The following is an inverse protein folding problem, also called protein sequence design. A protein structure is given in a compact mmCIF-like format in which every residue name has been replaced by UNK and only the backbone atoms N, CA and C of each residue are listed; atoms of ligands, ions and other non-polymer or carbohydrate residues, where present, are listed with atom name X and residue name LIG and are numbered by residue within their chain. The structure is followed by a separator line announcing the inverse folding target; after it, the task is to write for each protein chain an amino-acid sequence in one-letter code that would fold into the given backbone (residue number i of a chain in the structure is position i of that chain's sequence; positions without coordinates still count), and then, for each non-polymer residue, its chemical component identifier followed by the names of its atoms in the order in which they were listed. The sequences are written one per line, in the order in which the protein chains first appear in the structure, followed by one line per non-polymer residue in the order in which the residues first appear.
data_IF_591365845118
#
_entry.id   IF_591365845118
#
_cell.length_a   1.000
_cell.length_b   1.000
_cell.length_c   1.000
_cell.angle_alpha   90.00
_cell.angle_beta   90.00
_cell.angle_gamma   90.00
#
_symmetry.space_group_name_H-M   'P 1'
#
loop_
_entity.id
_entity.type
_entity.pdbx_description
1 polymer ?
#
# COMPACT_ATOMS: atom_id res chain seq x y z
N UNK A 1 8.42 -13.87 12.61
CA UNK A 1 7.42 -13.42 12.21
C UNK A 1 7.74 -13.43 10.89
N UNK A 2 8.79 -13.00 10.22
CA UNK A 2 8.95 -12.90 8.47
C UNK A 2 9.72 -14.19 8.14
N UNK A 3 10.74 -14.44 9.09
CA UNK A 3 11.63 -16.00 8.89
C UNK A 3 10.61 -17.21 8.98
N UNK A 4 9.44 -16.93 9.47
CA UNK A 4 8.33 -18.47 8.96
C UNK A 4 7.55 -18.50 7.88
N UNK A 5 7.48 -17.19 7.42
CA UNK A 5 6.86 -16.99 5.73
C UNK A 5 8.09 -17.18 5.07
N UNK A 6 9.23 -17.17 4.91
CA UNK A 6 10.19 -17.71 4.33
C UNK A 6 10.60 -19.55 4.79
N UNK A 7 9.80 -19.91 4.81
CA UNK A 7 10.41 -21.07 4.89
C UNK A 7 11.39 -21.16 5.95
N UNK A 8 11.83 -20.28 6.55
CA UNK A 8 13.27 -20.47 7.59
C UNK A 8 13.21 -21.41 8.95
N UNK A 9 12.31 -22.12 9.10
CA UNK A 9 12.19 -22.77 10.30
C UNK A 9 11.59 -23.92 9.93
N UNK A 10 12.57 -25.14 10.53
CA UNK A 10 12.16 -26.26 10.83
C UNK A 10 10.65 -27.04 11.25
N UNK A 11 9.95 -27.56 10.13
CA UNK A 11 8.63 -27.98 10.38
C UNK A 11 8.67 -29.39 10.73
N UNK A 12 9.18 -29.59 12.11
CA UNK A 12 8.89 -30.77 12.97
C UNK A 12 7.59 -30.92 14.39
N UNK A 13 7.84 -29.67 15.29
CA UNK A 13 7.13 -30.17 16.40
C UNK A 13 6.09 -29.32 16.67
N UNK A 14 5.75 -28.35 15.68
CA UNK A 14 4.63 -27.26 15.89
C UNK A 14 3.50 -26.72 15.10
N UNK A 15 2.41 -27.28 15.22
CA UNK A 15 1.05 -27.28 15.07
C UNK A 15 0.60 -26.89 13.71
N UNK A 16 -0.74 -28.25 13.65
CA UNK A 16 -1.52 -27.58 12.74
C UNK A 16 -2.52 -26.73 12.17
N UNK A 17 -2.63 -25.74 13.29
CA UNK A 17 -2.80 -24.76 13.43
C UNK A 17 -2.17 -23.14 12.77
N UNK A 18 -0.45 -23.31 13.04
CA UNK A 18 -0.01 -22.36 12.51
C UNK A 18 0.19 -22.83 10.71
N UNK A 19 0.02 -24.11 10.06
CA UNK A 19 0.03 -24.33 9.24
C UNK A 19 -1.36 -23.89 8.04
N UNK A 20 -2.45 -23.73 8.68
CA UNK A 20 -4.00 -23.54 8.52
C UNK A 20 -3.69 -21.55 7.94
N UNK A 21 -3.53 -21.45 9.68
CA UNK A 21 -3.25 -20.09 9.20
C UNK A 21 -2.47 -18.79 8.55
N UNK A 22 -0.67 -19.91 8.01
CA UNK A 22 -0.08 -19.39 7.15
C UNK A 22 -1.09 -19.46 5.43
N UNK A 23 -1.80 -20.59 5.60
CA UNK A 23 -2.55 -20.86 4.45
C UNK A 23 -4.07 -20.05 4.00
N UNK A 24 -4.29 -19.32 5.31
CA UNK A 24 -5.53 -18.31 5.12
C UNK A 24 -4.58 -17.01 4.23
N UNK A 25 -3.33 -16.64 5.14
CA UNK A 25 -2.85 -15.57 4.74
C UNK A 25 -2.00 -15.82 3.16
N UNK A 26 -2.23 -16.63 2.52
CA UNK A 26 -1.56 -16.97 1.03
C UNK A 26 -3.07 -16.98 0.52
N UNK A 27 -4.04 -17.24 0.94
CA UNK A 27 -5.59 -17.17 0.23
C UNK A 27 -5.96 -15.63 0.30
N UNK A 28 -5.76 -15.37 1.34
CA UNK A 28 -6.02 -13.76 1.40
C UNK A 28 -5.31 -12.84 0.17
N UNK A 29 -3.96 -13.19 0.65
CA UNK A 29 -2.81 -12.27 -0.72
C UNK A 29 -3.30 -12.92 -2.20
N UNK A 30 -3.34 -13.82 -2.34
CA UNK A 30 -3.72 -14.51 -3.16
C UNK A 30 -4.89 -13.79 -4.22
N UNK A 31 -6.29 -13.86 -3.39
CA UNK A 31 -7.56 -13.11 -3.46
C UNK A 31 -6.61 -11.37 -3.78
N UNK A 32 -6.25 -10.85 -3.31
CA UNK A 32 -6.08 -9.48 -3.49
C UNK A 32 -5.03 -9.15 -4.77
N UNK A 33 -4.17 -10.63 -4.86
CA UNK A 33 -3.56 -10.00 -6.04
C UNK A 33 -4.41 -10.26 -7.87
N UNK A 34 -5.32 -11.03 -7.44
CA UNK A 34 -6.11 -11.51 -8.57
C UNK A 34 -7.36 -10.61 -8.42
N UNK A 35 -7.52 -10.12 -7.58
CA UNK A 35 -8.84 -9.15 -7.71
C UNK A 35 -8.83 -7.62 -8.89
N UNK A 36 -9.72 -7.33 -9.56
CA UNK A 36 -9.55 -6.41 -11.01
C UNK A 36 -9.08 -5.48 -10.47
N UNK A 37 -8.17 -4.81 -11.48
CA UNK A 37 -7.85 -3.31 -11.11
C UNK A 37 -8.86 -2.47 -11.48
N UNK A 38 -9.12 -1.17 -10.54
CA UNK A 38 -10.25 -0.18 -10.96
C UNK A 38 -10.10 1.01 -12.04
N UNK A 39 -10.86 1.25 -12.67
CA UNK A 39 -10.55 1.97 -13.57
C UNK A 39 -10.74 3.51 -13.21
N UNK A 40 -9.79 4.45 -13.44
CA UNK A 40 -9.75 5.57 -13.58
C UNK A 40 -11.02 6.54 -14.07
N UNK A 41 -11.89 7.40 -12.90
CA UNK A 41 -12.95 7.78 -12.94
C UNK A 41 -14.04 6.68 -13.32
N UNK A 42 -14.02 5.82 -13.74
CA UNK A 42 -15.07 4.71 -14.39
C UNK A 42 -15.99 3.78 -13.19
N UNK A 43 -14.59 3.33 -12.51
CA UNK A 43 -15.52 1.83 -11.93
C UNK A 43 -14.75 1.81 -10.09
N UNK A 44 -15.13 1.88 -8.93
CA UNK A 44 -14.83 1.30 -8.02
C UNK A 44 -14.84 -0.14 -8.23
N UNK A 45 -13.99 -0.68 -7.32
CA UNK A 45 -14.33 -2.96 -7.04
C UNK A 45 -14.10 -2.18 -5.74
N UNK A 46 -14.58 -3.25 -4.94
CA UNK A 46 -14.95 -3.91 -4.09
C UNK A 46 -14.38 -5.25 -3.78
N UNK A 47 -13.65 -5.32 -2.70
CA UNK A 47 -13.21 -6.73 -2.60
C UNK A 47 -12.76 -7.41 -1.70
N UNK A 48 -13.96 -8.61 -1.41
CA UNK A 48 -13.74 -9.18 0.13
C UNK A 48 -12.21 -10.53 0.03
N UNK A 49 -11.45 -9.86 0.80
CA UNK A 49 -10.26 -10.67 1.01
C UNK A 49 -10.11 -11.47 1.89
N UNK A 50 -10.86 -11.09 2.86
CA UNK A 50 -10.98 -11.75 4.51
C UNK A 50 -13.01 -12.24 4.57
N UNK A 51 -12.85 -13.50 5.73
CA UNK A 51 -14.29 -12.73 5.82
C UNK A 51 -15.23 -11.73 6.41
N UNK A 52 -16.08 -11.49 5.79
CA UNK A 52 -17.25 -10.41 6.13
C UNK A 52 -17.07 -10.12 7.69
N UNK A 53 -17.36 -11.35 8.59
CA UNK A 53 -17.41 -11.31 10.14
C UNK A 53 -16.29 -10.21 10.45
N UNK A 54 -15.03 -10.71 9.89
CA UNK A 54 -13.98 -9.64 10.59
C UNK A 54 -13.48 -8.53 9.88
N UNK A 55 -14.09 -8.67 8.51
CA UNK A 55 -13.79 -6.96 8.21
C UNK A 55 -14.81 -7.12 6.46
N UNK A 56 -15.34 -5.52 6.10
CA UNK A 56 -15.97 -5.16 5.52
C UNK A 56 -14.87 -5.17 4.47
N UNK A 57 -15.55 -5.56 2.60
CA UNK A 57 -15.03 -5.46 1.80
C UNK A 57 -13.76 -4.30 1.38
N UNK A 58 -12.83 -4.48 1.07
CA UNK A 58 -12.24 -3.27 0.17
C UNK A 58 -12.55 -2.64 -0.64
N UNK A 59 -12.72 -1.83 -0.25
CA UNK A 59 -13.06 -0.46 -1.61
C UNK A 59 -11.70 -0.04 -2.27
N UNK A 60 -11.23 -0.03 -3.37
CA UNK A 60 -10.20 0.10 -4.45
C UNK A 60 -11.30 1.41 -5.55
N UNK A 61 -10.57 2.05 -5.87
CA UNK A 61 -10.91 3.29 -6.80
C UNK A 61 -9.70 3.82 -7.21
N UNK A 62 -9.48 4.16 -8.84
CA UNK A 62 -8.58 5.14 -9.34
C UNK A 62 -9.26 6.39 -9.65
N UNK A 63 -7.97 7.27 -9.17
CA UNK A 63 -8.92 8.99 -9.64
C UNK A 63 -8.80 9.13 -11.42
N UNK A 64 -9.68 9.86 -11.41
CA UNK A 64 -9.47 10.03 -13.22
C UNK A 64 -8.45 11.29 -13.45
N UNK A 65 -8.23 11.18 -14.57
CA UNK A 65 -6.94 11.74 -15.35
C UNK A 65 -6.93 13.31 -15.38
N UNK A 66 -8.20 14.46 -14.75
CA UNK A 66 -8.40 15.43 -14.41
C UNK A 66 -7.42 15.93 -13.09
N UNK A 67 -7.71 14.60 -12.45
CA UNK A 67 -6.92 15.48 -11.31
C UNK A 67 -5.72 15.63 -11.08
N UNK A 68 -5.21 16.65 -10.51
CA UNK A 68 -3.76 17.35 -10.23
C UNK A 68 -3.35 16.44 -9.16
N UNK A 69 -2.01 15.30 -9.88
CA UNK A 69 -2.27 13.95 -9.21
C UNK A 69 -0.81 14.72 -7.99
N UNK A 70 -0.10 15.80 -7.61
CA UNK A 70 0.60 16.73 -6.55
C UNK A 70 -0.40 16.59 -5.41
N UNK A 71 -1.94 16.22 -5.38
CA UNK A 71 -2.65 15.70 -4.09
C UNK A 71 -2.62 14.10 -3.45
N UNK A 72 -2.41 13.69 -4.59
CA UNK A 72 -2.50 11.86 -3.90
C UNK A 72 -0.63 12.33 -3.00
N UNK A 73 0.05 12.60 -3.23
CA UNK A 73 1.20 12.97 -2.43
C UNK A 73 1.10 13.23 -0.88
N UNK A 74 1.63 12.83 0.01
CA UNK A 74 1.27 12.83 1.59
C UNK A 74 2.04 14.35 1.68
N UNK A 75 1.82 15.27 1.49
CA UNK A 75 2.39 16.42 1.57
C UNK A 75 2.48 16.72 2.92
N UNK A 76 1.38 16.31 3.43
CA UNK A 76 1.52 17.22 5.08
C UNK A 76 2.65 16.44 5.56
N UNK A 77 3.79 15.23 5.30
CA UNK A 77 4.48 14.66 5.76
C UNK A 77 5.86 15.40 5.42
N UNK A 78 5.95 16.20 4.30
CA UNK A 78 7.02 16.95 4.11
C UNK A 78 7.42 18.36 4.54
N UNK A 79 6.16 19.18 5.22
CA UNK A 79 5.79 20.06 5.60
C UNK A 79 6.06 20.36 7.20
N UNK A 80 5.46 18.99 7.52
CA UNK A 80 6.03 18.54 8.86
C UNK A 80 7.48 18.37 9.26
N UNK A 81 8.23 17.91 8.40
CA UNK A 81 9.68 17.16 8.77
C UNK A 81 10.69 18.15 8.35
N UNK A 82 10.39 19.31 7.29
CA UNK A 82 10.89 20.41 6.82
C UNK A 82 10.79 22.09 7.22
N UNK A 83 9.22 22.15 7.54
CA UNK A 83 8.94 22.96 7.57
C UNK A 83 8.58 23.77 6.26
N UNK A 84 7.22 25.05 5.93
CA UNK A 84 6.86 25.32 4.96
C UNK A 84 8.30 26.10 3.88
N UNK A 85 9.07 26.70 4.50
CA UNK A 85 9.79 27.55 3.48
C UNK A 85 10.77 26.34 2.46
N UNK A 86 11.05 25.47 3.15
CA UNK A 86 12.25 24.15 2.68
C UNK A 86 10.79 23.08 1.75
N UNK A 87 9.69 23.37 2.51
CA UNK A 87 9.16 21.98 1.67
C UNK A 87 9.03 22.58 0.17
N UNK A 88 8.54 24.18 0.26
CA UNK A 88 8.59 25.18 -0.88
C UNK A 88 9.47 25.06 -1.73
N UNK A 89 10.83 24.82 -1.03
CA UNK A 89 11.82 24.91 -1.89
C UNK A 89 12.50 24.02 -2.62
N UNK A 90 11.89 22.71 -1.88
CA UNK A 90 11.87 21.38 -2.58
C UNK A 90 11.05 20.91 -3.76
N UNK A 91 9.50 21.41 -3.36
CA UNK A 91 8.70 21.32 -4.48
C UNK A 91 9.19 22.32 -5.87
N UNK A 92 9.41 23.33 -5.61
CA UNK A 92 9.61 24.46 -6.49
C UNK A 92 11.10 23.52 -6.99
N UNK A 93 11.71 23.17 -6.95
CA UNK A 93 12.89 22.16 -7.20
C UNK A 93 12.62 21.12 -8.20
N UNK A 94 11.58 20.52 -7.62
CA UNK A 94 10.63 19.28 -8.51
C UNK A 94 9.92 19.73 -9.82
N UNK A 95 9.50 20.81 -9.95
CA UNK A 95 8.99 21.61 -10.54
C UNK A 95 9.37 21.71 -11.56
N UNK A 96 10.66 22.06 -11.26
CA UNK A 96 11.94 22.41 -11.97
C UNK A 96 13.09 21.29 -12.83
N UNK A 97 12.00 20.30 -12.29
CA UNK A 97 13.22 18.99 -12.65
C UNK A 97 14.40 19.18 -12.03
N UNK A 98 15.04 20.05 -10.84
CA UNK A 98 16.29 19.65 -10.21
C UNK A 98 16.34 18.84 -9.65
N UNK A 99 17.82 18.12 -9.46
CA UNK A 99 18.48 17.29 -9.13
C UNK A 99 18.28 17.73 -7.49
N UNK A 100 17.23 17.56 -6.78
CA UNK A 100 17.28 17.25 -5.21
C UNK A 100 18.24 16.35 -4.34
N UNK A 101 18.85 16.59 -3.52
CA UNK A 101 20.14 15.94 -3.39
C UNK A 101 19.14 15.36 -1.60
N UNK A 102 19.08 14.93 -0.91
CA UNK A 102 18.90 14.76 0.02
C UNK A 102 20.11 14.68 1.03
N UNK A 103 19.59 15.40 2.28
CA UNK A 103 20.45 15.21 3.46
C UNK A 103 20.49 13.77 4.13
N UNK A 104 21.72 13.33 4.13
CA UNK A 104 22.07 12.32 4.65
C UNK A 104 23.59 12.14 5.53
#
# INVERSE_FOLDING_TARGET
MWRVFTGALLVEEKGSQLLADLREIESWVYRLLRSPVPVAGQRRVDVEVLPHEMQPSLTFALPDNSRFSMVDFPLHLPLELLGVDACLMVLSCILLEHKVRGKG
#
